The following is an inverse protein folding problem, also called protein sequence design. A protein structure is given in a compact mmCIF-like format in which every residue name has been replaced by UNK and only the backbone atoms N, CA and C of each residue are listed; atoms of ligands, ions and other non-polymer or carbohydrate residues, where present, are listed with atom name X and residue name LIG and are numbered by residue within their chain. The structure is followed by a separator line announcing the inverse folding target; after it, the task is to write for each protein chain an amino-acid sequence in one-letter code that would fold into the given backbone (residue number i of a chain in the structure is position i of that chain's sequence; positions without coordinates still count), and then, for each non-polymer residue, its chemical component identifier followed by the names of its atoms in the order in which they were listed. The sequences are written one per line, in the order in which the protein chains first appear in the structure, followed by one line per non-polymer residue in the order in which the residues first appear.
data_IF_683904535619
#
_entry.id   IF_683904535619
#
_cell.length_a   1.000
_cell.length_b   1.000
_cell.length_c   1.000
_cell.angle_alpha   90.00
_cell.angle_beta   90.00
_cell.angle_gamma   90.00
#
_symmetry.space_group_name_H-M   'P 1'
#
loop_
_entity.id
_entity.type
_entity.pdbx_description
1 polymer ?
#
# COMPACT_ATOMS: atom_id res chain seq x y z
N UNK A 1 8.54 -2.93 8.65
CA UNK A 1 8.78 -1.66 8.15
C UNK A 1 7.91 -1.07 8.05
N UNK A 2 6.46 -1.46 6.88
CA UNK A 2 5.52 -0.70 6.85
C UNK A 2 4.61 -0.85 8.20
N UNK A 3 4.87 -2.01 8.93
CA UNK A 3 4.30 -1.26 10.49
C UNK A 3 4.22 -0.73 11.39
N UNK A 4 5.49 0.04 10.71
CA UNK A 4 5.74 1.40 11.49
C UNK A 4 5.10 2.28 11.07
N UNK A 5 4.00 2.59 10.29
CA UNK A 5 3.83 3.36 9.01
C UNK A 5 2.25 2.97 9.88
N UNK A 6 1.62 2.00 9.67
CA UNK A 6 0.59 1.43 10.34
C UNK A 6 0.55 2.41 11.64
N UNK A 7 1.19 1.99 12.55
CA UNK A 7 1.06 2.09 14.38
C UNK A 7 1.71 3.76 14.23
N UNK A 8 2.69 4.41 13.60
CA UNK A 8 2.21 5.54 13.58
C UNK A 8 0.82 6.56 13.36
N UNK A 9 0.15 6.06 12.36
CA UNK A 9 -0.76 6.88 11.63
C UNK A 9 -1.83 6.76 12.49
N UNK A 10 -1.62 5.17 13.01
CA UNK A 10 -3.33 4.64 14.19
C UNK A 10 -2.73 5.36 15.71
N UNK A 11 -1.67 6.04 16.21
CA UNK A 11 -1.14 6.74 17.23
C UNK A 11 -1.49 7.96 16.82
N UNK A 12 -1.55 8.67 15.89
CA UNK A 12 -1.99 10.23 15.43
C UNK A 12 -3.89 10.02 15.52
N UNK A 13 -4.29 9.50 14.74
CA UNK A 13 -5.36 9.39 14.86
C UNK A 13 -5.92 8.70 16.19
N UNK A 14 -5.60 8.93 17.04
CA UNK A 14 -6.33 7.78 17.81
C UNK A 14 -6.66 8.53 19.07
N UNK A 15 -5.99 9.66 18.87
CA UNK A 15 -6.28 10.73 19.94
C UNK A 15 -7.30 12.07 19.58
N UNK A 16 -8.04 11.81 18.20
CA UNK A 16 -9.11 12.55 17.91
C UNK A 16 -9.97 11.59 17.49
N UNK A 17 -9.74 10.52 16.78
CA UNK A 17 -10.78 9.50 16.44
C UNK A 17 -11.10 8.63 17.43
N UNK A 18 -10.51 8.16 18.25
CA UNK A 18 -10.89 6.33 19.13
C UNK A 18 -10.56 5.41 18.53
N UNK A 19 -11.90 4.72 18.01
CA UNK A 19 -11.69 3.44 17.59
C UNK A 19 -11.73 3.46 16.25
N UNK A 20 -12.17 4.83 15.47
CA UNK A 20 -12.27 5.33 14.12
C UNK A 20 -10.60 5.03 13.83
N UNK A 21 -9.73 5.09 14.49
CA UNK A 21 -8.39 4.95 13.75
C UNK A 21 -7.82 3.86 13.48
N UNK A 22 -8.13 2.85 13.83
CA UNK A 22 -8.18 1.73 13.03
C UNK A 22 -8.77 1.33 12.33
N UNK A 23 -9.87 1.93 11.87
CA UNK A 23 -10.36 1.59 10.30
C UNK A 23 -8.97 2.51 9.40
N UNK A 24 -8.75 3.80 9.69
CA UNK A 24 -8.39 4.70 9.11
C UNK A 24 -6.60 4.63 8.69
N UNK A 25 -6.21 3.23 9.85
CA UNK A 25 -4.87 3.01 9.41
C UNK A 25 -4.70 1.81 8.38
N UNK A 26 -5.74 1.25 8.59
CA UNK A 26 -6.10 -0.50 7.91
C UNK A 26 -6.59 -0.06 6.49
N UNK A 27 -7.15 1.12 6.09
CA UNK A 27 -7.21 1.69 5.13
C UNK A 27 -6.17 2.05 4.36
N UNK A 28 -5.17 3.25 5.08
CA UNK A 28 -4.17 3.50 4.92
C UNK A 28 -3.13 2.63 4.56
N UNK A 29 -2.76 1.70 5.18
CA UNK A 29 -1.87 0.37 4.79
C UNK A 29 -2.02 -0.20 3.58
N UNK A 30 -3.49 -0.73 3.28
CA UNK A 30 -3.85 -1.40 2.26
C UNK A 30 -3.62 -0.10 0.93
N UNK A 31 -4.69 0.84 0.56
CA UNK A 31 -3.64 1.64 0.16
C UNK A 31 -2.70 1.58 -0.59
N UNK A 32 -1.62 2.00 0.56
CA UNK A 32 -0.03 1.83 0.72
C UNK A 32 0.65 0.69 -0.30
N UNK A 33 0.05 -0.35 0.27
CA UNK A 33 0.31 -1.93 -0.18
C UNK A 33 -0.07 -1.58 -1.80
N UNK A 34 -0.93 -1.77 -1.99
CA UNK A 34 -1.87 -1.75 -3.53
C UNK A 34 -1.05 -0.46 -4.09
N UNK A 35 -1.24 0.69 -3.94
CA UNK A 35 -0.07 1.79 -4.55
C UNK A 35 1.09 1.05 -5.36
N UNK A 36 2.17 0.59 -4.31
CA UNK A 36 3.48 0.31 -4.71
C UNK A 36 3.04 -0.97 -5.40
N UNK A 37 2.37 -2.00 -4.98
CA UNK A 37 2.35 -3.22 -6.47
C UNK A 37 1.66 -2.18 -7.68
N UNK A 38 0.90 -1.80 -7.49
CA UNK A 38 0.02 -1.23 -9.09
C UNK A 38 1.68 0.05 -9.80
N UNK A 39 2.46 0.34 -8.90
CA UNK A 39 3.15 1.12 -9.41
C UNK A 39 4.86 0.18 -9.80
N UNK A 40 4.91 -0.97 -9.39
CA UNK A 40 6.14 -1.65 -9.77
C UNK A 40 4.98 -2.58 -10.53
N UNK A 41 4.02 -3.20 -10.80
CA UNK A 41 3.65 -3.87 -11.82
C UNK A 41 3.30 -3.46 -13.24
N UNK A 42 2.73 -1.72 -13.54
CA UNK A 42 2.68 -1.31 -14.07
C UNK A 42 4.15 -0.58 -14.93
N UNK A 43 5.77 -0.44 -14.10
CA UNK A 43 6.76 -0.39 -14.42
C UNK A 43 6.89 -1.88 -15.34
N UNK A 44 7.14 -2.53 -14.53
CA UNK A 44 7.71 -4.05 -15.63
C UNK A 44 6.76 -4.41 -16.66
N UNK A 45 5.89 -4.04 -16.97
CA UNK A 45 4.52 -4.18 -18.00
C UNK A 45 4.97 -3.15 -18.94
N UNK A 46 5.50 -1.71 -18.54
CA UNK A 46 5.59 -1.15 -19.74
C UNK A 46 7.54 -1.63 -20.09
N UNK A 47 8.15 -1.97 -19.15
CA UNK A 47 9.63 -1.92 -19.39
C UNK A 47 9.76 -3.74 -20.25
N UNK A 48 8.90 -4.27 -19.97
CA UNK A 48 8.90 -5.70 -20.77
C UNK A 48 8.74 -5.55 -21.97
N UNK A 49 7.36 -4.19 -22.34
CA UNK A 49 6.27 -3.75 -23.61
C UNK A 49 8.09 -3.63 -24.44
N UNK A 50 8.66 -2.35 -24.19
CA UNK A 50 9.84 -1.74 -24.60
C UNK A 50 10.91 -2.78 -25.20
N UNK A 51 11.09 -4.14 -24.20
CA UNK A 51 12.02 -4.94 -24.27
C UNK A 51 11.84 -6.13 -25.57
N UNK A 52 10.47 -5.53 -26.13
CA UNK A 52 10.02 -6.43 -27.04
C UNK A 52 9.43 -8.05 -26.50
N UNK A 53 9.77 -8.17 -25.38
CA UNK A 53 9.61 -9.86 -24.51
C UNK A 53 7.87 -9.95 -24.60
N UNK A 54 7.23 -10.32 -24.83
CA UNK A 54 5.34 -11.11 -25.36
C UNK A 54 4.94 -10.74 -24.43
N UNK A 55 4.82 -9.64 -24.19
CA UNK A 55 3.99 -8.90 -22.77
C UNK A 55 2.59 -9.31 -22.76
N UNK A 56 2.26 -9.56 -20.95
CA UNK A 56 0.87 -9.47 -20.79
C UNK A 56 0.24 -8.79 -21.40
N UNK A 57 -1.23 -9.06 -21.72
CA UNK A 57 -2.19 -8.59 -21.97
C UNK A 57 -2.70 -7.54 -20.64
N UNK A 58 -2.74 -6.45 -21.39
CA UNK A 58 -3.56 -5.90 -20.09
C UNK A 58 -4.91 -6.25 -19.68
N UNK A 59 -5.44 -7.18 -20.24
CA UNK A 59 -6.82 -7.78 -19.51
C UNK A 59 -6.04 -9.29 -18.20
N UNK A 60 -5.25 -9.33 -18.75
CA UNK A 60 -4.15 -10.34 -17.56
C UNK A 60 -3.76 -9.91 -16.62
N UNK A 61 -3.05 -8.77 -17.07
CA UNK A 61 -2.73 -7.87 -15.60
C UNK A 61 -3.77 -7.37 -15.01
N UNK A 62 -4.35 -6.63 -15.15
CA UNK A 62 -5.67 -6.50 -13.93
C UNK A 62 -6.30 -7.70 -13.38
N UNK A 63 -6.16 -8.85 -13.95
CA UNK A 63 -6.93 -9.87 -13.63
C UNK A 63 -6.03 -10.47 -12.13
N UNK A 64 -4.44 -10.43 -12.54
CA UNK A 64 -3.62 -10.93 -11.52
C UNK A 64 -2.93 -9.51 -10.57
N UNK A 65 -3.67 -8.03 -10.68
CA UNK A 65 -3.40 -7.03 -9.96
C UNK A 65 -4.86 -7.34 -8.83
N UNK A 66 -6.21 -7.81 -9.60
CA UNK A 66 -6.95 -8.13 -8.82
C UNK A 66 -6.72 -9.06 -7.67
N UNK A 67 -5.96 -10.29 -7.94
CA UNK A 67 -6.14 -11.34 -7.24
C UNK A 67 -4.90 -11.18 -6.24
N UNK A 68 -4.35 -10.31 -7.08
CA UNK A 68 -2.80 -9.84 -5.67
C UNK A 68 -3.68 -8.66 -4.80
N UNK A 69 -4.07 -7.91 -5.22
CA UNK A 69 -4.63 -7.33 -4.53
C UNK A 69 -5.61 -7.71 -3.63
N UNK A 70 -6.77 -8.51 -3.51
CA UNK A 70 -7.43 -9.52 -2.83
C UNK A 70 -6.43 -10.33 -1.35
N UNK A 71 -5.34 -11.11 -1.84
CA UNK A 71 -4.35 -11.22 -1.19
C UNK A 71 -3.57 -10.79 -0.37
N UNK A 72 -3.31 -9.39 -0.73
CA UNK A 72 -2.73 -8.23 0.65
C UNK A 72 -3.95 -7.65 1.36
N UNK A 73 -4.99 -7.76 1.13
CA UNK A 73 -6.27 -6.90 1.89
C UNK A 73 -6.60 -8.11 3.09
N UNK A 74 -6.34 -9.66 2.80
CA UNK A 74 -6.89 -10.58 3.73
C UNK A 74 -5.51 -10.46 4.55
N UNK A 75 -3.94 -10.28 4.07
CA UNK A 75 -2.81 -10.63 4.45
C UNK A 75 -2.65 -9.25 5.71
N UNK A 76 -3.15 -8.10 4.95
CA UNK A 76 -3.46 -6.92 6.53
C UNK A 76 -4.29 -6.98 7.55
N UNK A 77 -5.88 -7.67 7.30
CA UNK A 77 -6.76 -7.44 7.84
C UNK A 77 -6.22 -8.89 9.14
N UNK A 78 -5.63 -10.08 8.65
CA UNK A 78 -5.21 -10.79 9.71
C UNK A 78 -4.14 -10.18 10.50
N UNK A 79 -3.16 -9.47 9.77
CA UNK A 79 -1.82 -9.03 10.31
C UNK A 79 -1.85 -8.23 11.33
N UNK A 80 -2.92 -6.99 11.38
CA UNK A 80 -3.32 -5.92 12.15
C UNK A 80 -4.13 -6.48 13.48
N UNK A 81 -4.47 -7.29 13.60
CA UNK A 81 -5.49 -8.11 14.20
C UNK A 81 -4.85 -7.77 16.12
N UNK A 82 -5.96 -7.91 17.15
CA UNK A 82 -5.95 -6.59 18.62
C UNK A 82 -4.54 -6.98 18.87
N UNK A 83 -4.04 -8.54 19.16
CA UNK A 83 -3.16 -9.39 19.46
C UNK A 83 -1.86 -8.75 19.36
N UNK A 84 -1.14 -8.98 17.89
CA UNK A 84 -0.37 -8.69 17.16
C UNK A 84 -0.38 -7.28 17.14
N UNK A 85 -1.21 -6.26 16.85
CA UNK A 85 -1.20 -4.60 16.74
C UNK A 85 -0.32 -4.06 18.44
N UNK A 86 -1.07 -4.80 19.58
CA UNK A 86 -0.59 -4.34 20.94
C UNK A 86 0.89 -4.76 21.03
N UNK A 87 1.80 -5.94 20.63
CA UNK A 87 2.82 -6.21 20.53
C UNK A 87 3.42 -5.30 19.54
N UNK A 88 3.59 -5.15 18.43
CA UNK A 88 3.29 -3.96 17.13
C UNK A 88 4.13 -2.76 17.75
N UNK A 89 2.59 -2.31 18.67
CA UNK A 89 2.80 -1.21 19.09
C UNK A 89 3.87 -0.91 20.30
N UNK A 90 3.66 -1.77 21.24
CA UNK A 90 4.76 -2.08 22.12
C UNK A 90 6.68 -1.70 21.53
N UNK A 91 6.94 -2.29 20.41
CA UNK A 91 7.75 -2.90 20.15
C UNK A 91 8.23 -1.55 19.03
N UNK A 92 7.19 -0.73 18.79
CA UNK A 92 7.22 1.00 18.01
C UNK A 92 8.01 2.06 19.31
N UNK A 93 9.48 1.84 18.16
CA UNK A 93 10.32 2.34 19.34
C UNK A 93 10.61 4.27 18.11
N UNK A 94 10.09 3.78 17.02
CA UNK A 94 10.87 5.17 15.94
C UNK A 94 9.95 6.10 16.09
N UNK A 95 10.73 7.36 15.92
CA UNK A 95 10.15 8.73 15.56
C UNK A 95 8.70 8.73 14.78
N UNK A 96 7.82 9.16 14.98
CA UNK A 96 6.61 9.21 14.59
C UNK A 96 6.66 9.82 13.17
N UNK A 97 6.96 9.88 12.17
CA UNK A 97 7.05 10.62 10.91
C UNK A 97 6.23 11.57 10.65
N UNK A 98 6.43 12.33 10.12
CA UNK A 98 5.49 13.37 9.41
C UNK A 98 3.68 12.90 9.03
N UNK A 99 2.71 13.62 9.12
CA UNK A 99 1.61 12.57 8.72
C UNK A 99 1.25 13.12 7.33
N UNK A 100 1.82 13.98 7.03
CA UNK A 100 1.32 14.65 5.31
C UNK A 100 2.75 13.64 4.80
N UNK A 101 4.01 13.60 5.27
CA UNK A 101 4.58 12.45 4.41
C UNK A 101 4.04 11.22 3.75
N UNK A 102 3.59 10.72 4.91
CA UNK A 102 2.71 9.45 5.32
C UNK A 102 1.74 9.39 3.76
N UNK A 103 0.77 10.29 4.03
CA UNK A 103 0.26 10.27 2.95
C UNK A 103 0.18 10.87 1.70
N UNK A 104 1.71 11.28 1.63
CA UNK A 104 2.01 11.75 0.39
C UNK A 104 2.52 10.18 -0.36
N UNK A 105 3.42 9.33 0.38
CA UNK A 105 3.78 8.15 -0.12
C UNK A 105 2.67 7.52 -1.24
N UNK A 106 1.58 7.13 -1.05
CA UNK A 106 0.87 6.44 -1.79
C UNK A 106 0.42 7.10 -2.72
N UNK A 107 -0.04 8.93 -2.54
CA UNK A 107 -0.32 9.42 -3.39
C UNK A 107 0.96 9.44 -4.88
N UNK A 108 2.58 9.57 -4.57
CA UNK A 108 3.22 9.63 -5.40
C UNK A 108 3.49 8.39 -6.20
N UNK A 109 3.24 7.03 -5.07
CA UNK A 109 3.07 5.60 -6.35
C UNK A 109 1.85 5.12 -7.23
N UNK A 110 0.74 5.71 -6.48
CA UNK A 110 0.05 6.42 -7.76
C UNK A 110 0.05 7.21 -8.85
N UNK A 111 0.79 8.35 -9.08
CA UNK A 111 1.13 9.02 -9.86
C UNK A 111 2.11 8.77 -10.79
N UNK A 112 3.36 7.84 -9.94
CA UNK A 112 3.69 6.98 -10.98
C UNK A 112 3.15 6.24 -11.60
N UNK A 113 2.21 5.31 -11.16
CA UNK A 113 1.05 3.89 -12.19
C UNK A 113 0.74 4.83 -12.72
N UNK A 114 0.48 5.71 -12.83
CA UNK A 114 -0.61 6.34 -13.83
C UNK A 114 0.41 6.67 -15.35
N UNK A 115 2.16 7.37 -15.20
CA UNK A 115 3.01 7.70 -15.65
C UNK A 115 3.38 6.56 -16.63
N UNK A 116 3.64 5.03 -16.00
CA UNK A 116 4.09 4.22 -16.47
C UNK A 116 2.88 3.70 -17.60
N UNK A 117 1.64 3.65 -16.58
CA UNK A 117 0.15 3.29 -17.71
C UNK A 117 -0.13 4.10 -19.13
N UNK A 118 0.69 5.50 -19.12
CA UNK A 118 0.46 6.24 -20.19
C UNK A 118 1.50 5.76 -21.57
N UNK A 119 2.76 5.24 -20.73
CA UNK A 119 4.02 4.59 -21.99
C UNK A 119 2.99 3.22 -22.49
N UNK A 120 2.49 2.50 -22.25
CA UNK A 120 1.47 1.39 -22.45
C UNK A 120 0.24 1.80 -23.52
N UNK A 121 -0.06 3.06 -23.75
CA UNK A 121 -1.56 3.57 -24.04
C UNK A 121 -0.99 4.06 -25.17
#
# INVERSE_FOLDING_TARGET
MLDNYYIALLNYYKKRLGKRSLTIALFYINVLELSILMSLGTFFMAFATQMKINSISSNKFWILFSLASLFIMFKNWMRYNGKKRNILNAKSRSKTPSIYLLWLLPIGCIVLAFVFLQVLA
#
